data_IF_841976723765
#
_entry.id   IF_841976723765
#
_cell.length_a   1.000
_cell.length_b   1.000
_cell.length_c   1.000
_cell.angle_alpha   90.00
_cell.angle_beta   90.00
_cell.angle_gamma   90.00
#
_symmetry.space_group_name_H-M   'P 1'
#
loop_
_entity.id
_entity.type
_entity.pdbx_description
1 polymer ?
#
# COMPACT_ATOMS: atom_id res chain seq x y z
N UNK A 1 0.28 14.33 11.21
CA UNK A 1 -0.31 12.98 11.97
C UNK A 1 0.62 11.73 11.39
N UNK A 2 0.53 11.48 9.89
CA UNK A 2 1.12 10.52 8.89
C UNK A 2 2.61 10.83 9.18
N UNK A 3 3.50 11.37 9.34
CA UNK A 3 4.94 11.83 9.84
C UNK A 3 5.01 10.96 11.15
N UNK A 4 4.48 11.02 12.08
CA UNK A 4 4.83 10.14 13.05
C UNK A 4 4.41 8.65 13.10
N UNK A 5 3.31 8.35 12.64
CA UNK A 5 3.17 6.70 11.88
C UNK A 5 3.72 6.00 11.25
N UNK A 6 4.27 6.84 10.19
CA UNK A 6 5.21 6.29 9.02
C UNK A 6 5.99 7.25 8.63
N UNK A 7 6.51 8.25 8.69
CA UNK A 7 7.68 8.72 8.32
C UNK A 7 8.45 8.51 9.02
N UNK A 8 8.61 8.79 10.65
CA UNK A 8 9.65 8.48 11.53
C UNK A 8 9.91 6.98 11.76
N UNK A 9 8.99 5.67 11.75
CA UNK A 9 9.19 4.52 11.45
C UNK A 9 10.00 4.17 10.37
N UNK A 10 9.62 4.48 9.80
CA UNK A 10 10.09 4.19 7.83
C UNK A 10 11.08 4.33 7.68
N UNK A 11 11.58 5.76 8.42
CA UNK A 11 12.96 5.63 8.32
C UNK A 11 14.32 5.52 9.14
N UNK A 12 13.34 4.90 10.56
CA UNK A 12 14.18 4.09 11.33
C UNK A 12 14.25 2.31 11.16
N UNK A 13 13.69 2.32 9.56
CA UNK A 13 13.55 1.09 8.89
C UNK A 13 12.85 -0.37 10.15
N UNK A 14 11.56 0.27 10.70
CA UNK A 14 11.34 -0.61 11.68
C UNK A 14 10.09 -1.35 11.08
N UNK A 15 10.26 -2.72 11.09
CA UNK A 15 9.66 -3.72 10.31
C UNK A 15 8.38 -3.64 10.68
N UNK A 16 7.63 -3.27 11.44
CA UNK A 16 6.17 -2.96 11.60
C UNK A 16 5.85 -1.58 11.00
N UNK A 17 6.16 -0.98 10.77
CA UNK A 17 6.21 0.58 9.69
C UNK A 17 5.98 0.43 8.53
N UNK A 18 6.73 -1.06 7.64
CA UNK A 18 6.30 -1.67 6.61
C UNK A 18 4.75 -1.98 6.42
N UNK A 19 4.79 -2.97 7.20
CA UNK A 19 3.27 -3.63 7.67
C UNK A 19 2.33 -2.82 7.54
N UNK A 20 2.51 -1.75 8.55
CA UNK A 20 1.96 -0.75 8.92
C UNK A 20 1.19 0.17 7.22
N UNK A 21 1.84 0.21 6.36
CA UNK A 21 1.69 0.71 4.64
C UNK A 21 1.26 -0.55 4.28
N UNK A 22 1.48 -1.43 4.24
CA UNK A 22 1.36 -2.23 3.11
C UNK A 22 -0.01 -3.17 3.59
N UNK A 23 -0.79 -3.43 4.85
CA UNK A 23 -1.88 -4.05 4.93
C UNK A 23 -2.93 -2.71 4.70
N UNK A 24 -3.25 -1.64 5.11
CA UNK A 24 -4.14 -0.83 4.55
C UNK A 24 -4.20 -0.61 3.26
N UNK A 25 -3.10 -0.48 2.18
CA UNK A 25 -2.83 -0.08 0.98
C UNK A 25 -3.56 -1.40 0.48
N UNK A 26 -3.40 -2.85 0.89
CA UNK A 26 -3.73 -3.89 0.28
C UNK A 26 -5.13 -4.08 0.76
N UNK A 27 -5.87 -4.09 2.06
CA UNK A 27 -7.16 -3.93 2.34
C UNK A 27 -7.82 -2.70 1.85
N UNK A 28 -7.85 -1.59 1.76
CA UNK A 28 -8.22 -0.33 0.80
C UNK A 28 -8.47 -0.94 -1.20
N UNK A 29 -7.23 -1.77 -1.43
CA UNK A 29 -7.72 -1.84 -2.76
C UNK A 29 -8.01 -3.23 -3.09
N UNK A 30 -8.54 -4.00 -2.14
CA UNK A 30 -8.78 -5.39 -2.40
C UNK A 30 -10.35 -5.09 -1.88
N UNK A 31 -11.13 -4.30 -1.03
CA UNK A 31 -12.27 -3.85 -0.79
C UNK A 31 -12.91 -3.03 -1.84
N UNK A 32 -12.43 -1.92 -2.31
CA UNK A 32 -12.59 -1.12 -3.11
C UNK A 32 -12.70 -1.61 -4.66
N UNK A 33 -11.79 -2.42 -4.94
CA UNK A 33 -11.95 -2.98 -6.25
C UNK A 33 -13.09 -4.31 -6.40
N UNK A 34 -13.40 -4.73 -4.76
CA UNK A 34 -14.42 -5.60 -5.03
C UNK A 34 -15.47 -4.83 -5.09
N UNK A 35 -16.16 -3.61 -4.64
CA UNK A 35 -16.75 -3.44 -4.64
C UNK A 35 -17.30 -2.72 -5.96
N UNK A 36 -16.29 -1.97 -6.84
CA UNK A 36 -16.34 -1.02 -8.00
C UNK A 36 -16.80 -2.95 -8.97
N UNK A 37 -16.47 -3.86 -8.72
CA UNK A 37 -16.17 -4.90 -9.81
C UNK A 37 -18.08 -5.29 -9.09
N UNK A 38 -18.64 -5.20 -8.16
CA UNK A 38 -20.04 -5.31 -7.48
C UNK A 38 -20.59 -4.54 -8.40
N UNK A 39 -20.93 -3.42 -9.08
CA UNK A 39 -21.49 -2.63 -9.14
C UNK A 39 -21.19 -1.84 -11.02
N UNK A 40 -20.05 -2.96 -11.80
CA UNK A 40 -19.64 -3.24 -12.78
C UNK A 40 -19.35 -1.63 -13.21
N UNK A 41 -18.74 -1.17 -12.48
CA UNK A 41 -17.50 -0.06 -12.67
C UNK A 41 -16.00 -0.62 -12.52
N UNK A 42 -16.08 -1.67 -13.68
CA UNK A 42 -14.20 -2.17 -13.98
C UNK A 42 -13.31 -1.29 -14.07
N UNK A 43 -13.47 -0.67 -14.97
CA UNK A 43 -13.06 0.65 -15.21
C UNK A 43 -12.05 1.79 -14.21
N UNK A 44 -12.80 1.71 -12.94
CA UNK A 44 -12.51 2.39 -11.85
C UNK A 44 -11.10 1.71 -11.28
N UNK A 45 -11.25 0.06 -11.51
CA UNK A 45 -10.63 -0.52 -10.54
C UNK A 45 -9.20 -0.50 -11.31
N UNK A 46 -8.95 -0.17 -12.79
CA UNK A 46 -8.04 -0.48 -13.52
C UNK A 46 -7.34 0.80 -13.78
N UNK A 47 -8.09 1.93 -13.34
CA UNK A 47 -7.47 3.43 -13.51
C UNK A 47 -7.42 4.15 -12.17
N UNK A 48 -8.43 3.78 -11.21
CA UNK A 48 -8.12 4.26 -10.14
C UNK A 48 -7.15 3.18 -8.90
N UNK A 49 -7.22 2.29 -9.06
CA UNK A 49 -7.29 1.47 -8.37
C UNK A 49 -5.43 0.55 -8.32
N UNK A 50 -5.60 0.24 -9.50
CA UNK A 50 -4.44 -0.66 -10.26
C UNK A 50 -3.09 0.67 -9.86
N UNK A 51 -3.51 1.81 -10.86
CA UNK A 51 -2.98 2.42 -10.62
C UNK A 51 -2.09 3.19 -9.20
N UNK A 52 -2.47 3.50 -8.43
CA UNK A 52 -1.75 4.03 -6.78
C UNK A 52 -1.36 2.41 -6.96
N UNK A 53 -1.92 1.34 -6.57
CA UNK A 53 -1.10 0.10 -6.25
C UNK A 53 0.51 -0.33 -6.75
N UNK A 54 0.04 0.41 -8.43
CA UNK A 54 1.95 0.09 -8.94
C UNK A 54 2.74 1.09 -8.34
N UNK A 55 2.15 2.44 -8.13
CA UNK A 55 2.89 3.86 -7.76
C UNK A 55 3.52 3.08 -6.53
N UNK A 56 2.80 2.84 -5.51
CA UNK A 56 2.99 2.41 -3.60
C UNK A 56 3.70 1.21 -4.03
N UNK A 57 3.20 0.51 -4.60
CA UNK A 57 3.56 -0.94 -4.05
C UNK A 57 4.90 -1.53 -4.95
N UNK A 58 5.56 -1.06 -6.03
CA UNK A 58 6.63 -1.11 -6.19
C UNK A 58 8.05 -0.60 -5.62
N UNK A 59 7.94 0.64 -5.18
CA UNK A 59 8.81 1.17 -4.24
C UNK A 59 8.59 0.67 -2.44
N UNK A 60 7.27 -0.01 -2.29
CA UNK A 60 7.46 -0.83 -0.65
C UNK A 60 7.88 -1.70 -0.80
N UNK A 61 7.59 -2.51 -2.00
CA UNK A 61 8.48 -4.33 -2.27
C UNK A 61 9.88 -4.01 -2.85
N UNK A 62 10.49 -2.90 -3.63
CA UNK A 62 11.78 -2.47 -3.26
C UNK A 62 12.37 -2.33 -2.22
N UNK A 63 11.87 -1.65 -1.27
CA UNK A 63 12.32 -1.63 0.35
C UNK A 63 12.17 -2.57 1.17
N UNK A 64 11.12 -3.64 0.93
CA UNK A 64 11.35 -4.67 1.88
C UNK A 64 12.63 -5.44 2.41
N UNK A 65 13.53 -5.87 1.18
CA UNK A 65 14.98 -6.02 1.48
C UNK A 65 15.56 -5.42 3.02
N UNK A 66 15.41 -3.94 2.75
CA UNK A 66 15.88 -3.12 3.42
C UNK A 66 15.26 -2.95 4.91
N UNK A 67 14.08 -3.36 4.80
CA UNK A 67 13.62 -3.75 6.40
C UNK A 67 13.83 -5.05 7.00
N UNK A 68 13.63 -6.37 5.81
CA UNK A 68 13.67 -7.60 6.17
C UNK A 68 15.16 -8.09 7.02
N UNK A 69 16.01 -7.21 6.57
CA UNK A 69 17.72 -7.35 6.54
C UNK A 69 18.03 -6.68 7.69
N UNK A 70 17.35 -6.07 8.66
CA UNK A 70 17.63 -4.86 9.79
C UNK A 70 17.81 -5.81 10.81
#
# INVERSE_FOLDING_TARGET
MQSFIAAIPFKRREVWAWHAILWPMLLWFSVDSTISILHGAWFNVVLINVMPLVVFGIPLVATRSAFMRA
#
